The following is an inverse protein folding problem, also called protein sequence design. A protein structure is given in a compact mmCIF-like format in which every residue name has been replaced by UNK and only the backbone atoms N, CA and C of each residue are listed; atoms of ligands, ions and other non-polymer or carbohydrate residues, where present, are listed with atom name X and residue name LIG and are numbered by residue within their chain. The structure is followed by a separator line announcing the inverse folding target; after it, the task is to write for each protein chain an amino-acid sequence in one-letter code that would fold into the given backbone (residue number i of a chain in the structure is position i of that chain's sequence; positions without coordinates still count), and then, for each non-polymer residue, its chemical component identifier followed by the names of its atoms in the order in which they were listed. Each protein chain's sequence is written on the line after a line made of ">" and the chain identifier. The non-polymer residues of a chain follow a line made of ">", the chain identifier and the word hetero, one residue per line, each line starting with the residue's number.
data_IF_099639494196
#
_entry.id   IF_099639494196
#
_cell.length_a   1.000
_cell.length_b   1.000
_cell.length_c   1.000
_cell.angle_alpha   90.00
_cell.angle_beta   90.00
_cell.angle_gamma   90.00
#
_symmetry.space_group_name_H-M   'P 1'
#
loop_
_entity.id
_entity.type
_entity.pdbx_description
1 polymer ?
#
# COMPACT_ATOMS: atom_id res chain seq x y z
N UNK A 1 29.64 10.63 21.29
CA UNK A 1 28.65 10.18 20.69
C UNK A 1 28.46 8.65 20.32
N UNK A 2 27.60 8.27 20.95
CA UNK A 2 27.60 6.43 20.76
C UNK A 2 26.94 6.15 19.65
N UNK A 3 27.38 6.02 18.13
CA UNK A 3 26.34 5.48 17.35
C UNK A 3 25.24 4.54 17.50
N UNK A 4 24.38 4.87 16.73
CA UNK A 4 22.35 4.29 17.30
C UNK A 4 22.56 2.71 16.35
N UNK A 5 23.06 1.91 16.78
CA UNK A 5 22.65 0.47 15.99
C UNK A 5 21.03 -0.21 16.22
N UNK A 6 20.84 -0.68 14.78
CA UNK A 6 19.69 -1.27 14.97
C UNK A 6 20.09 -2.30 16.06
N UNK A 7 18.30 -2.88 16.22
CA UNK A 7 18.51 -3.89 17.54
C UNK A 7 19.08 -5.29 17.08
N UNK A 8 19.57 -5.92 17.49
CA UNK A 8 20.70 -7.13 17.33
C UNK A 8 19.16 -8.60 16.87
N UNK A 9 17.87 -7.83 17.50
CA UNK A 9 16.82 -8.87 17.33
C UNK A 9 16.34 -8.94 15.62
N UNK A 10 16.69 -7.56 15.23
CA UNK A 10 16.58 -7.66 13.35
C UNK A 10 17.81 -7.91 12.61
N UNK A 11 18.82 -8.80 13.25
CA UNK A 11 20.14 -9.06 12.13
C UNK A 11 19.77 -10.24 11.57
N UNK A 12 18.55 -11.27 11.70
CA UNK A 12 18.18 -12.23 11.08
C UNK A 12 16.77 -12.19 10.00
N UNK A 13 16.35 -10.98 10.31
CA UNK A 13 15.10 -10.18 9.23
C UNK A 13 15.27 -9.80 8.23
N UNK A 14 15.24 -11.00 6.96
CA UNK A 14 14.93 -10.26 6.15
C UNK A 14 13.85 -9.72 5.40
N UNK A 15 14.13 -8.03 5.63
CA UNK A 15 13.00 -7.46 4.96
C UNK A 15 12.89 -7.02 4.17
N UNK A 16 14.20 -6.60 3.24
CA UNK A 16 14.61 -6.39 1.80
C UNK A 16 14.15 -7.44 0.75
N UNK A 17 12.74 -8.20 0.43
CA UNK A 17 12.34 -8.61 -0.53
C UNK A 17 12.85 -8.71 -1.86
N UNK A 18 13.66 -7.32 -1.71
CA UNK A 18 13.88 -7.44 -3.10
C UNK A 18 15.13 -7.63 -3.55
N UNK A 19 16.02 -7.77 -2.16
CA UNK A 19 17.50 -7.92 -2.18
C UNK A 19 18.81 -7.39 -3.31
N UNK A 20 19.52 -8.37 -3.44
CA UNK A 20 20.70 -8.55 -4.05
C UNK A 20 20.30 -8.23 -6.05
N UNK A 21 18.71 -8.81 -6.26
CA UNK A 21 18.10 -8.91 -7.49
C UNK A 21 17.85 -7.52 -8.29
N UNK A 22 17.37 -6.91 -7.16
CA UNK A 22 17.29 -5.06 -7.40
C UNK A 22 18.53 -4.73 -7.76
N UNK A 23 19.32 -4.24 -6.72
CA UNK A 23 20.66 -4.03 -6.80
C UNK A 23 21.65 -4.09 -8.05
N UNK A 24 21.44 -5.18 -8.39
CA UNK A 24 22.18 -5.72 -9.76
C UNK A 24 21.21 -5.00 -10.73
N UNK A 25 19.93 -5.24 -10.79
CA UNK A 25 19.29 -4.68 -11.98
C UNK A 25 19.19 -3.19 -12.24
N UNK A 26 19.68 -2.69 -10.86
CA UNK A 26 19.87 -0.62 -11.16
C UNK A 26 20.94 -0.85 -11.65
N UNK A 27 21.95 -1.69 -11.24
CA UNK A 27 23.42 -1.36 -11.73
C UNK A 27 23.70 -1.87 -13.41
N UNK A 28 23.06 -2.56 -13.85
CA UNK A 28 22.84 -3.14 -15.05
C UNK A 28 22.64 -1.81 -15.85
N UNK A 29 21.63 -1.38 -15.60
CA UNK A 29 20.22 0.29 -16.18
C UNK A 29 21.54 1.28 -16.02
N UNK A 30 21.99 1.44 -15.12
CA UNK A 30 23.25 2.62 -14.67
C UNK A 30 24.59 2.28 -15.54
N UNK A 31 24.45 1.09 -16.15
CA UNK A 31 25.85 0.46 -17.19
C UNK A 31 25.13 0.58 -18.32
N UNK A 32 23.76 1.22 -18.62
CA UNK A 32 23.16 1.59 -19.79
C UNK A 32 22.44 0.53 -20.19
N UNK A 33 22.50 -0.45 -20.09
CA UNK A 33 21.33 -2.00 -20.34
C UNK A 33 19.69 -1.35 -20.20
N UNK A 34 18.93 -1.68 -20.94
CA UNK A 34 17.48 -1.55 -21.19
C UNK A 34 16.90 -2.82 -20.09
N UNK A 35 16.66 -2.76 -18.50
CA UNK A 35 16.05 -3.63 -17.99
C UNK A 35 14.44 -3.79 -17.73
N UNK A 36 13.67 -4.72 -18.64
CA UNK A 36 12.42 -5.23 -18.50
C UNK A 36 12.11 -6.03 -16.92
N UNK A 37 11.41 -4.79 -16.48
CA UNK A 37 11.04 -4.83 -14.98
C UNK A 37 9.31 -5.79 -15.06
N UNK A 38 9.41 -7.28 -14.83
CA UNK A 38 8.20 -7.67 -14.71
C UNK A 38 7.55 -8.24 -13.30
N UNK A 39 8.26 -7.48 -12.01
CA UNK A 39 8.23 -7.97 -10.57
C UNK A 39 6.84 -6.96 -10.40
N UNK A 40 6.58 -6.04 -10.47
CA UNK A 40 5.82 -5.20 -10.11
C UNK A 40 4.77 -4.58 -11.21
N UNK A 41 3.29 -4.78 -11.10
CA UNK A 41 2.16 -4.03 -11.61
C UNK A 41 2.40 -3.00 -11.39
N UNK A 42 2.34 -1.73 -12.50
CA UNK A 42 2.88 -0.29 -12.24
C UNK A 42 1.91 0.03 -13.46
N UNK A 43 0.52 0.20 -13.67
CA UNK A 43 -0.60 0.43 -14.67
C UNK A 43 0.11 2.21 -14.48
N UNK A 44 0.36 3.03 -13.98
CA UNK A 44 0.38 4.44 -13.95
C UNK A 44 1.25 4.85 -14.76
N UNK A 45 2.48 4.65 -15.21
CA UNK A 45 2.84 4.98 -16.54
C UNK A 45 2.90 4.62 -17.72
N UNK A 46 1.64 3.65 -17.75
CA UNK A 46 1.11 3.49 -19.22
C UNK A 46 -0.09 4.00 -19.33
N UNK A 47 -0.54 5.20 -18.49
CA UNK A 47 -1.66 6.14 -18.99
C UNK A 47 -2.73 6.06 -17.94
N UNK A 48 -2.52 4.62 -16.83
CA UNK A 48 -3.58 4.31 -16.26
C UNK A 48 -3.84 4.70 -14.92
N UNK A 49 -4.64 6.32 -14.74
CA UNK A 49 -4.90 6.67 -13.73
C UNK A 49 -5.93 6.75 -12.84
N UNK A 50 -6.15 6.66 -11.87
CA UNK A 50 -7.46 6.85 -11.05
C UNK A 50 -8.61 7.91 -11.68
N UNK A 51 -9.71 6.99 -11.61
CA UNK A 51 -10.79 7.84 -12.15
C UNK A 51 -10.83 9.01 -11.46
N UNK A 52 -11.52 9.84 -12.03
CA UNK A 52 -11.29 11.27 -11.80
C UNK A 52 -12.57 12.10 -10.26
N UNK A 53 -13.19 11.15 -10.17
CA UNK A 53 -14.38 11.00 -8.98
C UNK A 53 -13.31 10.70 -8.08
N UNK A 54 -12.17 9.48 -7.66
CA UNK A 54 -11.73 9.28 -6.60
C UNK A 54 -10.87 10.64 -6.56
N UNK A 55 -10.15 10.84 -7.69
CA UNK A 55 -9.17 12.08 -7.10
C UNK A 55 -9.85 13.26 -6.66
N UNK A 56 -11.01 13.69 -7.18
CA UNK A 56 -11.50 14.77 -6.13
C UNK A 56 -12.41 14.26 -4.99
N UNK A 57 -12.50 13.37 -4.94
CA UNK A 57 -13.09 12.62 -3.41
C UNK A 57 -11.91 12.79 -2.47
N UNK A 58 -10.61 12.27 -3.00
CA UNK A 58 -9.55 12.63 -2.18
C UNK A 58 -9.04 13.88 -1.64
N UNK A 59 -9.24 14.57 -2.93
CA UNK A 59 -8.99 16.18 -2.71
C UNK A 59 -9.77 17.12 -2.00
N UNK A 60 -11.39 16.62 -2.06
CA UNK A 60 -11.83 16.91 -1.07
C UNK A 60 -11.78 16.71 0.34
N UNK A 61 -11.47 15.45 0.69
CA UNK A 61 -11.23 15.12 2.38
C UNK A 61 -10.19 15.41 2.68
N UNK A 62 -9.17 15.78 1.83
CA UNK A 62 -8.10 15.47 2.63
C UNK A 62 -7.93 16.81 3.42
N UNK A 63 -8.18 18.05 3.79
CA UNK A 63 -8.25 18.74 4.68
C UNK A 63 -8.54 18.42 6.11
N UNK A 64 -9.72 17.81 6.14
CA UNK A 64 -10.03 16.44 7.42
C UNK A 64 -8.97 15.40 7.36
N UNK A 65 -8.45 14.98 6.72
CA UNK A 65 -7.47 13.85 6.85
C UNK A 65 -6.44 14.01 7.40
N UNK A 66 -6.32 15.62 8.42
CA UNK A 66 -4.40 15.89 9.48
C UNK A 66 -5.10 15.48 10.83
N UNK A 67 -6.10 14.47 11.43
CA UNK A 67 -6.05 14.16 12.21
C UNK A 67 -5.92 12.63 12.64
N UNK A 68 -6.22 12.79 14.09
CA UNK A 68 -6.03 10.83 14.15
C UNK A 68 -7.44 10.08 13.58
N UNK A 69 -7.83 8.72 13.29
CA UNK A 69 -9.09 8.07 12.90
C UNK A 69 -9.16 7.20 13.55
N UNK A 70 -10.25 6.12 13.76
CA UNK A 70 -9.83 4.63 14.07
C UNK A 70 -9.10 3.99 13.63
N UNK A 71 -8.76 2.99 15.01
CA UNK A 71 -7.30 1.92 14.39
C UNK A 71 -8.24 1.13 12.99
N UNK A 72 -9.32 0.77 12.81
CA UNK A 72 -9.75 -0.07 12.29
C UNK A 72 -10.22 0.56 10.73
N UNK A 73 -9.70 1.95 10.67
CA UNK A 73 -10.37 2.89 9.44
C UNK A 73 -11.39 3.65 9.59
N UNK A 74 -11.93 4.34 8.55
CA UNK A 74 -13.10 5.30 8.76
C UNK A 74 -14.04 4.41 8.60
N UNK A 75 -15.14 4.95 9.77
CA UNK A 75 -16.37 3.77 9.51
C UNK A 75 -17.37 3.95 8.32
N UNK A 76 -17.06 5.24 7.46
CA UNK A 76 -18.51 5.48 6.33
C UNK A 76 -17.20 4.26 5.57
N UNK A 77 -16.35 4.14 5.07
CA UNK A 77 -15.38 3.55 3.92
C UNK A 77 -15.52 1.97 4.44
N UNK A 78 -15.22 1.76 5.77
CA UNK A 78 -15.99 -0.27 6.41
C UNK A 78 -17.16 -0.35 5.94
N UNK A 79 -18.15 0.68 5.98
CA UNK A 79 -19.63 0.12 6.03
C UNK A 79 -19.87 0.29 4.25
N UNK A 80 -19.34 0.81 3.32
CA UNK A 80 -19.05 0.50 2.31
C UNK A 80 -19.00 -0.63 1.53
N UNK A 81 -17.39 -1.34 2.15
CA UNK A 81 -17.18 -2.60 1.89
C UNK A 81 -17.84 -3.26 2.28
N UNK A 82 -18.94 -3.31 3.73
CA UNK A 82 -19.76 -3.95 3.61
C UNK A 82 -20.92 -4.58 2.63
N UNK A 83 -21.24 -3.28 2.31
CA UNK A 83 -22.39 -3.30 1.37
C UNK A 83 -21.79 -3.76 0.17
N UNK A 84 -20.32 -3.52 -0.32
CA UNK A 84 -20.36 -4.22 -1.37
C UNK A 84 -20.14 -5.88 -1.41
N UNK A 85 -19.77 -6.27 0.15
CA UNK A 85 -19.34 -7.64 0.30
C UNK A 85 -20.60 -8.59 0.11
N UNK A 86 -22.18 -7.61 0.58
CA UNK A 86 -23.35 -8.41 0.46
C UNK A 86 -23.80 -7.86 -1.12
N UNK A 87 -23.71 -7.08 -1.79
CA UNK A 87 -23.86 -7.18 -3.46
C UNK A 87 -23.23 -7.92 -3.56
N UNK A 88 -22.41 -9.21 -3.50
CA UNK A 88 -21.43 -9.83 -4.17
C UNK A 88 -21.60 -11.50 -3.99
N UNK A 89 -22.82 -11.17 -2.47
CA UNK A 89 -23.20 -11.99 -1.88
C UNK A 89 -22.46 -12.99 -1.02
N UNK A 90 -22.05 -12.48 0.04
CA UNK A 90 -20.83 -12.77 0.95
C UNK A 90 -21.54 -12.67 2.06
N UNK A 91 -22.14 -13.26 2.56
CA UNK A 91 -22.56 -13.22 3.76
C UNK A 91 -21.84 -12.96 5.15
N UNK A 92 -22.82 -12.66 6.22
CA UNK A 92 -22.09 -13.03 7.63
C UNK A 92 -20.82 -11.96 7.75
N UNK A 93 -20.88 -10.42 7.03
CA UNK A 93 -19.95 -9.61 7.40
C UNK A 93 -20.64 -8.83 7.63
N UNK A 94 -19.82 -7.88 8.86
CA UNK A 94 -20.29 -7.12 9.74
C UNK A 94 -19.27 -5.63 9.46
N UNK A 95 -19.57 -4.75 9.92
CA UNK A 95 -18.54 -3.08 9.80
C UNK A 95 -17.40 -3.67 10.61
N UNK A 96 -17.92 -4.40 12.14
CA UNK A 96 -16.44 -5.03 13.20
C UNK A 96 -15.52 -5.88 12.76
N UNK A 97 -16.08 -6.64 11.20
CA UNK A 97 -14.59 -7.17 10.74
C UNK A 97 -14.03 -6.67 9.70
N UNK A 98 -13.96 -5.41 9.73
CA UNK A 98 -13.55 -4.96 8.34
C UNK A 98 -12.77 -4.02 9.18
N UNK A 99 -11.64 -3.99 8.32
CA UNK A 99 -9.79 -3.56 8.82
C UNK A 99 -9.17 -2.37 7.58
N UNK A 100 -9.20 -1.37 7.63
CA UNK A 100 -8.47 -0.68 6.27
C UNK A 100 -7.44 -0.02 6.64
N UNK A 101 -6.13 -0.76 5.71
CA UNK A 101 -4.47 -0.32 6.02
C UNK A 101 -4.11 0.18 4.46
N UNK A 102 -3.07 0.76 4.61
CA UNK A 102 -2.13 1.43 3.51
C UNK A 102 -1.67 0.28 2.91
N UNK A 103 -2.26 -0.71 2.11
CA UNK A 103 -1.93 -1.89 1.14
C UNK A 103 -1.05 -2.85 1.81
N UNK A 104 -1.14 -4.33 1.44
CA UNK A 104 -1.73 -5.44 1.77
C UNK A 104 -0.31 -5.80 2.90
N UNK A 105 0.51 -5.16 2.92
CA UNK A 105 1.57 -5.00 3.92
C UNK A 105 1.80 -4.60 4.94
N UNK A 106 0.84 -3.67 5.04
CA UNK A 106 0.36 -3.25 6.43
C UNK A 106 -0.54 -4.31 7.25
N UNK A 107 -1.63 -5.07 7.02
CA UNK A 107 -2.61 -5.90 7.22
C UNK A 107 -2.00 -7.34 7.43
#
# INVERSE_FOLDING_TARGET
>A
MQPVLKSTKLASVCYDIRGPVLARARQMEEEGQRIIKLNIGNPAPFGFIAPEEIIQDVIHNLPEASGYSDSKGLFAARKAIMHYTQEKRISGVQVEDIYIGNGASEL
#
